data_IF_081636282181
#
_entry.id   IF_081636282181
#
_cell.length_a   1.000
_cell.length_b   1.000
_cell.length_c   1.000
_cell.angle_alpha   90.00
_cell.angle_beta   90.00
_cell.angle_gamma   90.00
#
_symmetry.space_group_name_H-M   'P 1'
#
loop_
_entity.id
_entity.type
_entity.pdbx_description
1 polymer ?
#
# COMPACT_ATOMS: atom_id res chain seq x y z
N UNK A 1 27.84 -4.31 -6.42
CA UNK A 1 28.22 -5.64 -6.46
C UNK A 1 27.98 -6.84 -6.16
N UNK A 2 26.88 -7.01 -5.41
CA UNK A 2 26.27 -8.38 -5.42
C UNK A 2 27.42 -9.41 -4.27
N UNK A 3 27.38 -8.81 -3.73
CA UNK A 3 28.64 -9.21 -2.87
C UNK A 3 27.93 -9.25 -1.29
N UNK A 4 27.17 -8.46 -0.87
CA UNK A 4 26.35 -8.50 0.24
C UNK A 4 25.12 -8.61 0.60
N UNK A 5 24.71 -9.01 1.47
CA UNK A 5 22.96 -9.36 1.68
C UNK A 5 22.27 -8.66 2.64
N UNK A 6 21.00 -8.54 2.94
CA UNK A 6 20.55 -8.26 4.20
C UNK A 6 21.24 -9.47 5.36
N UNK A 7 21.23 -10.46 4.98
CA UNK A 7 21.56 -11.10 6.25
C UNK A 7 22.75 -11.58 6.41
N UNK A 8 23.73 -10.62 5.81
CA UNK A 8 25.06 -10.05 6.21
C UNK A 8 25.40 -9.30 7.40
N UNK A 9 24.38 -8.18 6.74
CA UNK A 9 24.25 -6.68 8.36
C UNK A 9 23.72 -7.77 9.65
N UNK A 10 22.60 -8.71 9.22
CA UNK A 10 21.99 -9.26 10.48
C UNK A 10 22.84 -10.20 10.92
N UNK A 11 23.54 -10.85 10.36
CA UNK A 11 24.82 -12.05 11.04
C UNK A 11 26.00 -10.51 11.91
N UNK A 12 26.62 -10.16 11.18
CA UNK A 12 27.28 -8.91 12.31
C UNK A 12 26.39 -8.37 12.96
N UNK A 13 25.33 -7.69 12.96
CA UNK A 13 25.08 -7.17 14.35
C UNK A 13 24.59 -8.13 15.25
N UNK A 14 24.12 -9.60 14.86
CA UNK A 14 23.83 -10.76 15.93
C UNK A 14 25.00 -11.09 16.77
N UNK A 15 26.42 -10.77 15.86
CA UNK A 15 27.41 -11.56 16.63
C UNK A 15 28.26 -10.53 17.25
N UNK A 16 28.07 -9.23 17.22
CA UNK A 16 28.86 -8.35 18.04
C UNK A 16 28.12 -7.21 18.92
N UNK A 17 26.31 -7.19 18.69
CA UNK A 17 25.73 -6.30 19.37
C UNK A 17 24.43 -7.38 20.35
N UNK A 18 24.12 -8.48 20.10
CA UNK A 18 23.46 -9.56 21.00
C UNK A 18 23.33 -9.24 22.61
N UNK A 19 24.83 -9.08 23.02
CA UNK A 19 24.80 -8.67 24.51
C UNK A 19 24.24 -7.26 25.01
N UNK A 20 24.62 -6.50 23.94
CA UNK A 20 25.03 -4.95 24.35
C UNK A 20 23.71 -4.04 23.86
N UNK A 21 22.82 -4.79 23.13
CA UNK A 21 21.76 -3.85 22.23
C UNK A 21 22.28 -2.90 21.21
N UNK A 22 21.82 -2.33 20.31
CA UNK A 22 21.68 -1.63 19.14
C UNK A 22 21.56 0.03 19.52
N UNK A 23 22.12 0.88 19.36
CA UNK A 23 21.92 1.99 19.38
C UNK A 23 21.03 2.64 17.73
N UNK A 24 21.48 3.86 17.86
CA UNK A 24 20.03 4.30 16.84
C UNK A 24 20.81 4.36 15.41
N UNK A 25 22.22 4.24 15.39
CA UNK A 25 22.76 4.50 14.01
C UNK A 25 23.76 3.70 13.70
N UNK A 26 23.41 1.83 14.54
CA UNK A 26 24.24 0.99 14.42
C UNK A 26 23.92 0.07 13.15
N UNK A 27 22.82 0.31 12.58
CA UNK A 27 22.53 -0.78 11.33
C UNK A 27 23.42 0.40 10.40
N UNK A 28 23.56 1.75 9.72
CA UNK A 28 24.00 2.37 9.29
C UNK A 28 25.64 2.33 9.24
N UNK A 29 25.95 2.00 10.49
CA UNK A 29 27.52 2.08 10.53
C UNK A 29 28.10 0.35 10.24
N UNK A 30 27.01 -0.29 10.02
CA UNK A 30 26.93 -1.79 9.94
C UNK A 30 26.84 -1.93 8.40
N UNK A 31 26.30 -1.32 7.69
CA UNK A 31 25.76 -1.55 6.20
C UNK A 31 27.10 -0.61 5.47
N UNK A 32 27.78 0.88 6.29
CA UNK A 32 28.66 1.00 5.81
C UNK A 32 29.46 0.29 5.83
N UNK A 33 30.21 -0.40 6.60
CA UNK A 33 31.32 -1.49 6.88
C UNK A 33 31.13 -2.64 6.12
N UNK A 34 30.02 -3.04 5.82
CA UNK A 34 30.17 -3.86 4.85
C UNK A 34 29.95 -4.12 3.38
N UNK A 35 29.59 -2.32 3.07
CA UNK A 35 29.74 -2.45 1.47
C UNK A 35 30.89 -1.59 1.30
N UNK A 36 31.10 -0.86 2.16
CA UNK A 36 32.45 0.19 1.72
C UNK A 36 31.64 1.75 1.32
N UNK A 37 30.55 1.71 1.05
CA UNK A 37 29.52 2.70 0.62
C UNK A 37 29.27 3.72 1.42
N UNK A 38 28.46 4.63 1.08
CA UNK A 38 27.92 5.49 1.94
C UNK A 38 26.52 5.59 1.27
N UNK A 39 25.65 5.35 2.38
CA UNK A 39 24.26 5.07 2.24
C UNK A 39 23.90 6.26 3.20
N UNK A 40 24.26 7.04 3.37
CA UNK A 40 23.55 8.32 3.72
C UNK A 40 22.54 9.16 3.24
N UNK A 41 22.60 9.61 1.96
CA UNK A 41 21.47 9.62 1.46
C UNK A 41 20.48 8.71 1.30
N UNK A 42 20.58 7.63 1.32
CA UNK A 42 19.54 6.54 1.49
C UNK A 42 18.49 6.71 2.78
N UNK A 43 19.52 6.53 4.11
CA UNK A 43 18.77 6.96 5.85
C UNK A 43 18.33 7.68 5.78
N UNK A 44 18.75 9.05 5.36
CA UNK A 44 18.06 10.81 5.17
C UNK A 44 16.70 10.64 4.42
N UNK A 45 16.80 9.96 2.99
CA UNK A 45 15.44 9.92 2.45
C UNK A 45 14.44 8.82 2.90
N UNK A 46 14.65 8.02 3.28
CA UNK A 46 13.72 6.96 3.71
C UNK A 46 13.72 6.42 4.63
N UNK A 47 14.30 6.97 6.11
CA UNK A 47 14.33 6.48 7.54
C UNK A 47 13.79 7.63 8.25
N UNK A 48 14.52 8.85 7.48
CA UNK A 48 14.70 10.15 8.60
C UNK A 48 13.55 11.34 7.69
N UNK A 49 12.96 10.61 6.76
CA UNK A 49 12.31 11.30 5.58
C UNK A 49 11.25 11.34 5.52
N UNK A 50 10.15 11.32 4.24
CA UNK A 50 8.87 10.64 3.55
C UNK A 50 8.66 10.79 2.37
N UNK A 51 10.40 10.63 1.91
CA UNK A 51 10.44 10.10 0.60
C UNK A 51 9.46 8.60 0.18
N UNK A 52 9.17 9.12 -0.81
CA UNK A 52 8.63 7.00 -1.68
C UNK A 52 9.43 6.37 -1.91
N UNK A 53 9.72 4.93 -1.19
CA UNK A 53 10.83 4.09 -1.58
C UNK A 53 10.58 3.78 -3.10
N UNK A 54 11.62 3.52 -3.85
CA UNK A 54 11.77 3.24 -5.04
C UNK A 54 11.55 1.73 -5.73
N UNK A 55 10.68 1.67 -5.25
CA UNK A 55 10.00 -0.02 -5.39
C UNK A 55 9.59 -0.80 -6.82
N UNK A 56 9.69 0.01 -7.42
CA UNK A 56 9.89 -0.42 -9.31
C UNK A 56 10.93 -0.38 -9.72
N UNK A 57 12.19 0.37 -9.29
CA UNK A 57 13.42 0.35 -9.90
C UNK A 57 14.56 -0.59 -8.63
N UNK A 58 13.87 -0.93 -7.31
CA UNK A 58 14.42 -1.77 -6.95
C UNK A 58 14.23 -3.76 -7.32
N UNK A 59 12.44 -3.58 -7.34
CA UNK A 59 12.58 -4.50 -8.13
C UNK A 59 12.75 -5.28 -9.37
N UNK A 60 13.17 -4.26 -10.12
CA UNK A 60 13.23 -4.62 -11.84
C UNK A 60 15.23 -4.86 -12.05
N UNK A 61 15.69 -4.18 -10.79
CA UNK A 61 16.84 -4.75 -10.54
C UNK A 61 17.34 -6.36 -10.59
N UNK A 62 16.04 -6.89 -9.86
CA UNK A 62 16.15 -8.29 -9.48
C UNK A 62 15.05 -9.12 -10.70
N UNK A 63 14.94 -8.31 -11.51
CA UNK A 63 14.10 -8.78 -12.91
C UNK A 63 12.94 -9.41 -12.27
N UNK A 64 12.69 -8.28 -11.54
CA UNK A 64 10.55 -8.55 -11.19
C UNK A 64 10.06 -6.86 -11.46
N UNK A 65 8.75 -7.51 -11.99
CA UNK A 65 7.97 -6.07 -12.48
C UNK A 65 7.32 -5.79 -11.62
N UNK A 66 6.69 -4.42 -11.09
CA UNK A 66 6.11 -3.94 -9.95
C UNK A 66 5.38 -2.65 -10.37
N UNK A 67 4.07 -3.12 -10.44
CA UNK A 67 2.64 -2.35 -10.81
C UNK A 67 1.59 -2.17 -9.86
N UNK A 68 1.09 -0.72 -9.61
CA UNK A 68 0.20 -0.40 -9.02
C UNK A 68 -1.22 0.04 -10.03
N UNK A 69 -2.04 -1.05 -8.98
CA UNK A 69 -3.36 -0.77 -9.87
C UNK A 69 -4.16 -0.49 -8.77
N UNK A 70 -5.97 -0.09 -8.88
CA UNK A 70 -7.11 -0.39 -8.40
C UNK A 70 -7.45 -1.82 -8.27
N UNK A 71 -7.48 -2.44 -7.60
CA UNK A 71 -8.58 -3.79 -7.51
C UNK A 71 -9.70 -3.74 -7.83
N UNK A 72 -10.57 -4.45 -8.39
CA UNK A 72 -12.23 -3.81 -8.42
C UNK A 72 -12.60 -5.03 -7.45
N UNK A 73 -13.94 -4.33 -6.99
CA UNK A 73 -14.24 -4.72 -6.50
C UNK A 73 -13.91 -4.40 -4.42
N UNK A 74 -13.08 -4.02 -4.55
CA UNK A 74 -12.85 -2.88 -3.46
C UNK A 74 -12.87 -1.25 -3.52
N UNK A 75 -13.09 -0.71 -2.34
CA UNK A 75 -13.56 0.91 -1.96
C UNK A 75 -12.53 1.69 -1.52
N UNK A 76 -11.19 0.93 -1.90
CA UNK A 76 -10.01 1.83 -1.67
C UNK A 76 -9.80 3.06 -2.58
N UNK A 77 -10.34 2.49 -3.44
CA UNK A 77 -10.08 3.99 -4.54
C UNK A 77 -11.04 5.16 -4.40
N UNK A 78 -12.30 4.68 -3.87
CA UNK A 78 -13.14 5.76 -3.32
C UNK A 78 -12.32 6.58 -1.48
N UNK A 79 -11.62 5.59 -1.12
CA UNK A 79 -10.93 6.00 -0.07
C UNK A 79 -11.95 5.45 1.26
N UNK A 80 -12.50 4.16 1.27
CA UNK A 80 -13.09 3.75 2.34
C UNK A 80 -12.97 2.38 2.57
N UNK A 81 -12.75 1.89 3.85
CA UNK A 81 -13.24 0.84 4.07
C UNK A 81 -14.04 0.33 5.10
N UNK A 82 -14.95 -0.81 4.77
CA UNK A 82 -15.94 -1.12 5.31
C UNK A 82 -16.18 -2.51 6.39
N UNK A 83 -16.43 -2.71 7.03
CA UNK A 83 -16.88 -3.84 8.10
C UNK A 83 -17.66 -4.79 7.01
N UNK A 84 -17.58 -5.99 6.19
CA UNK A 84 -18.50 -6.81 5.76
C UNK A 84 -19.48 -8.00 6.52
N UNK A 85 -19.48 -8.19 7.67
CA UNK A 85 -19.68 -9.23 8.82
C UNK A 85 -21.55 -8.62 9.18
N UNK A 86 -21.72 -7.31 8.87
CA UNK A 86 -23.16 -7.16 9.11
C UNK A 86 -23.76 -7.36 8.02
N UNK A 87 -25.47 -6.99 7.92
CA UNK A 87 -26.31 -6.41 7.37
C UNK A 87 -25.65 -5.21 6.16
N UNK A 88 -25.64 -4.44 6.89
CA UNK A 88 -25.10 -3.06 6.41
C UNK A 88 -23.51 -2.66 6.16
N UNK A 89 -23.17 -2.05 5.39
CA UNK A 89 -21.28 -1.64 4.88
C UNK A 89 -21.27 -0.66 6.42
N UNK A 90 -20.87 -0.78 7.06
CA UNK A 90 -20.57 0.06 8.18
C UNK A 90 -18.55 0.42 7.52
N UNK A 91 -18.91 1.70 7.48
CA UNK A 91 -17.66 1.87 7.15
C UNK A 91 -16.46 1.99 8.77
N UNK A 92 -15.99 1.78 7.97
CA UNK A 92 -14.74 1.35 9.56
C UNK A 92 -13.47 2.16 9.31
N UNK A 93 -13.42 3.14 8.19
CA UNK A 93 -12.22 3.94 8.04
C UNK A 93 -12.17 4.94 6.83
N UNK A 94 -11.91 6.09 6.92
CA UNK A 94 -11.91 6.81 5.75
C UNK A 94 -10.37 6.70 5.41
N UNK A 95 -9.76 7.49 4.24
CA UNK A 95 -8.47 7.47 3.80
C UNK A 95 -8.90 9.06 3.60
N UNK A 96 -7.73 9.83 4.27
CA UNK A 96 -7.24 11.32 3.95
C UNK A 96 -7.31 11.51 2.40
N UNK A 97 -7.77 12.70 1.96
CA UNK A 97 -7.40 13.25 0.43
C UNK A 97 -8.73 12.30 -0.64
N UNK A 98 -9.60 11.99 0.06
CA UNK A 98 -10.24 10.62 -1.06
C UNK A 98 -11.59 11.52 -1.40
N UNK A 99 -12.67 11.04 -1.94
CA UNK A 99 -13.43 11.79 -2.96
C UNK A 99 -14.39 11.59 -1.75
N UNK A 100 -14.54 10.30 -0.44
CA UNK A 100 -15.79 9.96 0.53
C UNK A 100 -14.99 11.00 1.61
N UNK A 101 -13.89 11.02 2.07
CA UNK A 101 -13.94 12.11 2.66
C UNK A 101 -13.70 13.66 2.09
N UNK A 102 -13.83 13.97 1.14
CA UNK A 102 -13.82 15.02 0.43
C UNK A 102 -15.65 15.02 0.75
N UNK A 103 -16.74 14.06 0.36
CA UNK A 103 -18.16 13.95 0.72
C UNK A 103 -18.83 14.60 1.76
N UNK A 104 -17.65 14.34 2.78
CA UNK A 104 -18.44 14.07 4.08
C UNK A 104 -18.81 12.58 4.76
N UNK A 105 -18.58 12.04 4.11
CA UNK A 105 -18.48 10.74 4.57
C UNK A 105 -17.72 10.24 6.02
N UNK A 106 -18.45 9.57 6.99
CA UNK A 106 -17.36 9.18 8.42
C UNK A 106 -17.48 7.74 9.05
N UNK A 107 -16.49 7.95 9.66
CA UNK A 107 -16.31 5.88 10.34
C UNK A 107 -17.62 6.22 10.99
N UNK A 108 -18.20 4.91 10.99
CA UNK A 108 -19.48 4.62 12.07
C UNK A 108 -20.56 4.55 10.89
N UNK A 109 -20.30 5.37 9.54
CA UNK A 109 -21.98 5.61 9.07
C UNK A 109 -21.87 4.14 8.18
N UNK A 110 -23.71 4.02 8.56
CA UNK A 110 -23.93 2.51 7.91
C UNK A 110 -24.06 3.15 6.24
N UNK A 111 -23.73 2.74 5.07
CA UNK A 111 -24.47 2.86 3.91
C UNK A 111 -25.52 1.92 3.34
N UNK A 112 -26.58 2.64 2.90
CA UNK A 112 -27.60 1.62 2.95
C UNK A 112 -28.17 2.17 1.40
N UNK A 113 -27.86 2.86 0.57
CA UNK A 113 -28.10 2.86 -0.88
C UNK A 113 -26.76 3.69 -1.69
N UNK A 114 -27.40 3.61 -2.90
CA UNK A 114 -26.68 4.36 -4.03
C UNK A 114 -27.77 4.75 -5.17
N UNK A 115 -28.06 6.28 -5.12
CA UNK A 115 -28.71 6.95 -6.17
C UNK A 115 -30.08 6.19 -6.02
N UNK A 116 -30.79 6.20 -4.71
CA UNK A 116 -31.80 5.86 -3.97
C UNK A 116 -31.75 4.08 -3.93
N UNK A 117 -31.01 3.50 -4.53
CA UNK A 117 -31.30 1.64 -5.12
C UNK A 117 -30.34 1.23 -3.60
N UNK A 118 -31.19 0.70 -2.92
CA UNK A 118 -30.50 -0.27 -1.79
C UNK A 118 -29.51 -1.26 -1.94
N UNK A 119 -28.18 -0.76 -1.33
CA UNK A 119 -27.46 -1.53 -1.41
C UNK A 119 -26.84 -2.28 -0.28
N UNK A 120 -26.40 -3.47 -0.52
CA UNK A 120 -25.68 -4.55 0.64
C UNK A 120 -24.22 -4.29 0.91
N UNK A 121 -23.37 -4.98 2.17
CA UNK A 121 -22.48 -4.75 1.95
C UNK A 121 -21.53 -5.44 1.27
N UNK A 122 -21.33 -6.15 0.97
CA UNK A 122 -21.18 -6.97 -0.27
C UNK A 122 -21.19 -6.80 -1.66
N UNK A 123 -22.30 -5.84 -1.87
CA UNK A 123 -22.50 -5.65 -3.21
C UNK A 123 -21.65 -3.92 -3.17
N UNK A 124 -21.83 -3.15 -2.38
CA UNK A 124 -21.43 -2.09 -2.28
C UNK A 124 -20.40 -1.42 -3.52
N UNK A 125 -19.18 -2.59 -3.21
CA UNK A 125 -18.19 -2.35 -4.43
C UNK A 125 -18.14 -1.82 -5.78
N UNK A 126 -19.33 -3.08 -6.26
CA UNK A 126 -19.26 -3.27 -7.71
C UNK A 126 -20.05 -2.57 -7.65
N UNK A 127 -21.18 -1.91 -7.30
CA UNK A 127 -21.81 -0.57 -7.48
C UNK A 127 -20.82 0.59 -7.63
N UNK A 128 -20.67 0.69 -6.70
CA UNK A 128 -19.60 1.85 -6.90
C UNK A 128 -18.14 1.76 -8.12
N UNK A 129 -18.28 0.98 -8.85
CA UNK A 129 -17.19 0.55 -9.71
C UNK A 129 -18.45 0.36 -10.87
N UNK A 130 -19.52 0.83 -11.27
CA UNK A 130 -20.14 0.49 -12.06
C UNK A 130 -19.94 2.06 -12.69
N UNK A 131 -19.68 2.85 -12.08
CA UNK A 131 -20.45 4.18 -12.06
C UNK A 131 -18.57 4.61 -12.99
N UNK A 132 -18.19 5.89 -13.78
CA UNK A 132 -17.81 6.24 -14.26
C UNK A 132 -16.75 7.58 -13.52
N UNK A 133 -15.46 7.96 -13.56
CA UNK A 133 -14.88 8.63 -13.11
C UNK A 133 -15.69 9.88 -13.17
N UNK A 134 -15.40 10.84 -12.41
CA UNK A 134 -15.96 12.32 -12.67
C UNK A 134 -17.37 12.08 -12.25
N UNK A 135 -18.50 10.94 -12.03
CA UNK A 135 -19.64 11.08 -11.93
C UNK A 135 -20.09 11.43 -10.47
N UNK A 136 -21.42 11.85 -10.08
CA UNK A 136 -21.70 12.19 -8.94
C UNK A 136 -23.05 11.40 -8.59
N UNK A 137 -22.79 10.43 -7.77
CA UNK A 137 -23.76 9.82 -7.35
C UNK A 137 -24.11 9.68 -5.86
N UNK A 138 -25.42 10.11 -5.39
CA UNK A 138 -26.11 10.26 -3.85
C UNK A 138 -26.16 8.83 -3.08
N UNK A 139 -25.55 9.18 -1.87
CA UNK A 139 -25.15 8.42 -1.14
C UNK A 139 -26.19 8.57 -0.05
N UNK A 140 -26.72 7.45 0.31
CA UNK A 140 -27.72 6.83 1.59
C UNK A 140 -26.90 5.99 2.48
N UNK A 141 -26.91 7.15 4.10
CA UNK A 141 -26.53 6.71 5.00
C UNK A 141 -27.21 6.87 6.45
N UNK A 142 -26.72 6.01 7.18
CA UNK A 142 -27.08 6.05 8.40
C UNK A 142 -26.42 6.95 9.75
N UNK A 143 -26.35 8.12 10.50
CA UNK A 143 -25.79 8.52 11.24
C UNK A 143 -26.32 8.77 12.29
N UNK A 144 -26.02 7.82 13.49
CA UNK A 144 -26.90 8.05 14.69
C UNK A 144 -28.39 7.83 14.77
N UNK A 145 -28.65 6.94 13.78
CA UNK A 145 -30.29 6.48 13.61
C UNK A 145 -31.10 7.57 12.85
N UNK A 146 -30.03 8.44 12.48
CA UNK A 146 -30.78 9.32 11.25
C UNK A 146 -29.66 9.44 10.21
N UNK A 147 -31.08 8.79 9.02
CA UNK A 147 -31.46 8.65 7.75
C UNK A 147 -31.04 10.07 7.02
N UNK A 148 -29.81 10.10 6.52
CA UNK A 148 -29.52 11.59 5.77
C UNK A 148 -28.86 11.09 3.94
N UNK A 149 -28.36 11.57 3.26
CA UNK A 149 -27.80 11.72 1.84
C UNK A 149 -27.31 12.72 1.65
N UNK A 150 -25.84 12.52 0.83
CA UNK A 150 -24.63 13.55 0.54
C UNK A 150 -24.57 12.97 -0.78
N UNK A 151 -23.71 14.19 -1.92
CA UNK A 151 -23.44 13.42 -2.77
C UNK A 151 -22.18 13.86 -2.95
N UNK A 152 -21.73 12.58 -3.06
CA UNK A 152 -20.26 11.95 -3.38
C UNK A 152 -20.10 11.68 -4.89
N UNK A 153 -18.79 12.70 -5.75
CA UNK A 153 -18.27 12.92 -7.11
C UNK A 153 -17.23 11.79 -6.83
N UNK A 154 -16.96 10.51 -8.00
CA UNK A 154 -16.32 9.44 -8.01
C UNK A 154 -14.64 10.41 -8.65
N UNK A 155 -13.87 10.49 -7.36
CA UNK A 155 -12.54 10.79 -8.32
C UNK A 155 -11.50 9.49 -7.40
N UNK A 156 -11.41 8.29 -8.36
CA UNK A 156 -9.81 7.74 -7.95
C UNK A 156 -8.85 8.18 -6.95
N UNK A 157 -8.44 7.44 -5.78
CA UNK A 157 -7.33 7.57 -5.28
C UNK A 157 -6.00 7.42 -6.23
N UNK A 158 -4.91 7.31 -5.68
CA UNK A 158 -3.46 6.75 -6.49
C UNK A 158 -4.03 5.46 -6.19
N UNK A 159 -3.50 3.98 -7.28
CA UNK A 159 -3.51 3.02 -7.16
C UNK A 159 -2.66 2.35 -5.79
N UNK A 160 -3.42 1.43 -4.71
CA UNK A 160 -2.78 1.00 -3.77
C UNK A 160 -2.35 -0.31 -3.79
N UNK A 161 -3.14 -1.21 -4.47
CA UNK A 161 -2.76 -2.45 -5.15
C UNK A 161 -1.31 -3.05 -6.14
N UNK A 162 -0.34 -3.14 -5.36
CA UNK A 162 0.79 -3.70 -6.33
C UNK A 162 0.73 -5.21 -6.65
N UNK A 163 1.34 -5.52 -7.42
CA UNK A 163 1.01 -6.99 -8.25
C UNK A 163 2.63 -7.31 -8.77
N UNK A 164 3.11 -8.16 -8.02
CA UNK A 164 4.63 -8.18 -8.19
C UNK A 164 4.73 -9.54 -9.33
N UNK A 165 5.31 -9.85 -10.47
CA UNK A 165 5.53 -10.85 -11.64
C UNK A 165 7.23 -11.12 -12.11
N UNK A 166 7.40 -11.86 -12.58
CA UNK A 166 8.47 -12.31 -13.15
C UNK A 166 8.63 -11.83 -14.12
N UNK A 167 9.69 -10.13 -14.63
CA UNK A 167 9.81 -10.18 -16.15
C UNK A 167 10.39 -11.32 -16.96
N UNK A 168 9.68 -10.69 -18.01
CA UNK A 168 10.16 -11.66 -19.46
C UNK A 168 11.70 -11.16 -19.60
N UNK A 169 12.54 -12.19 -20.68
CA UNK A 169 13.50 -11.76 -21.17
C UNK A 169 14.70 -10.74 -20.68
N UNK A 170 14.60 -11.57 -19.18
CA UNK A 170 16.12 -11.21 -18.11
C UNK A 170 17.36 -11.54 -19.06
N UNK A 171 17.77 -10.25 -18.63
CA UNK A 171 19.42 -10.63 -18.90
C UNK A 171 20.29 -11.56 -17.95
N UNK A 172 21.31 -12.79 -18.53
CA UNK A 172 22.26 -13.49 -17.49
C UNK A 172 22.49 -12.85 -16.13
N UNK A 173 22.48 -11.96 -16.11
CA UNK A 173 23.69 -10.82 -15.16
C UNK A 173 22.23 -10.95 -14.15
N UNK A 174 20.75 -10.48 -14.53
CA UNK A 174 19.73 -10.39 -13.79
C UNK A 174 19.24 -11.78 -13.16
N UNK A 175 18.96 -12.37 -14.43
CA UNK A 175 18.47 -13.86 -13.80
C UNK A 175 19.59 -14.88 -12.88
N UNK A 176 20.65 -14.24 -12.68
CA UNK A 176 21.30 -14.78 -12.07
C UNK A 176 21.20 -13.57 -10.13
N UNK A 177 21.37 -12.43 -10.43
CA UNK A 177 20.82 -11.57 -9.18
C UNK A 177 19.13 -12.21 -8.18
N UNK A 178 18.37 -12.38 -9.35
CA UNK A 178 17.15 -13.09 -9.22
C UNK A 178 17.19 -14.49 -8.49
N UNK A 179 18.14 -15.51 -9.37
CA UNK A 179 18.34 -16.60 -8.40
C UNK A 179 19.01 -16.55 -6.77
N UNK A 180 19.54 -15.87 -6.81
CA UNK A 180 20.60 -15.39 -5.26
C UNK A 180 19.91 -14.88 -4.76
N UNK A 181 18.65 -13.74 -4.92
CA UNK A 181 17.64 -13.34 -4.20
C UNK A 181 16.49 -14.52 -3.57
N UNK A 182 15.91 -15.23 -4.69
CA UNK A 182 14.96 -16.24 -4.50
C UNK A 182 15.34 -17.42 -3.68
N UNK A 183 16.63 -17.53 -4.20
CA UNK A 183 16.94 -19.28 -3.31
C UNK A 183 18.40 -18.80 -2.40
N UNK A 184 18.35 -18.12 -1.30
CA UNK A 184 19.40 -18.23 -0.46
C UNK A 184 20.31 -19.14 -0.06
N UNK A 185 21.11 -19.89 -1.14
CA UNK A 185 21.61 -21.21 0.27
C UNK A 185 22.82 -20.58 0.75
#
# INVERSE_FOLDING_TARGET
NDTQSLDDVLKLIWANYQDTGLEDDTVQKVVAHLTQSDFTKFFDDYLYGVSELPLKQAFAYVGITCEFSHKKAELSNVGIGINKTQEFAVISHILEGTCAQAAGLYVGDKIMSIDGIKVQAKDLANAIDSYAEDSTIQIGFLRDELLSELSLTIANSKPTFCTLSIADNLTKDTLKRQEQWFYHD
#
